data_IF_927502702094
#
_entry.id   IF_927502702094
#
_cell.length_a   1.000
_cell.length_b   1.000
_cell.length_c   1.000
_cell.angle_alpha   90.00
_cell.angle_beta   90.00
_cell.angle_gamma   90.00
#
_symmetry.space_group_name_H-M   'P 1'
#
loop_
_entity.id
_entity.type
_entity.pdbx_description
1 polymer ?
#
# COMPACT_ATOMS: atom_id res chain seq x y z
N UNK A 1 17.93 -10.49 -20.34
CA UNK A 1 16.13 -9.55 -20.20
C UNK A 1 16.08 -8.60 -19.01
N UNK A 2 15.86 -7.73 -18.20
CA UNK A 2 16.22 -7.08 -17.51
C UNK A 2 14.75 -5.58 -17.80
N UNK A 3 14.05 -4.99 -16.62
CA UNK A 3 13.62 -3.89 -16.53
C UNK A 3 13.91 -2.91 -15.47
N UNK A 4 13.37 -2.00 -15.56
CA UNK A 4 13.90 -1.01 -14.70
C UNK A 4 12.72 -0.29 -14.13
N UNK A 5 12.75 -0.69 -12.36
CA UNK A 5 11.31 -0.15 -11.99
C UNK A 5 11.84 1.22 -10.89
N UNK A 6 10.83 1.85 -11.47
CA UNK A 6 11.23 3.47 -10.79
C UNK A 6 9.72 3.68 -9.64
N UNK A 7 10.35 3.81 -8.14
CA UNK A 7 9.42 3.66 -7.08
C UNK A 7 8.59 5.55 -7.03
N UNK A 8 8.04 5.88 -7.16
CA UNK A 8 7.51 7.00 -6.91
C UNK A 8 6.79 7.89 -6.26
N UNK A 9 6.53 6.40 -5.14
CA UNK A 9 6.27 6.90 -3.85
C UNK A 9 6.73 8.13 -2.32
N UNK A 10 6.30 9.00 -2.97
CA UNK A 10 6.14 10.40 -1.99
C UNK A 10 5.91 9.92 -0.76
N UNK A 11 6.35 11.25 0.37
CA UNK A 11 6.22 11.13 1.91
C UNK A 11 4.97 10.03 2.04
N UNK A 12 3.79 10.35 1.55
CA UNK A 12 2.82 9.31 2.28
C UNK A 12 2.94 8.09 2.40
N UNK A 13 3.89 7.87 1.78
CA UNK A 13 4.73 5.89 1.61
C UNK A 13 5.91 6.20 2.38
N UNK A 14 6.85 7.51 2.85
CA UNK A 14 8.09 7.42 3.35
C UNK A 14 8.67 6.77 3.79
N UNK A 15 7.75 5.91 4.91
CA UNK A 15 8.86 5.18 5.77
C UNK A 15 8.85 3.69 5.63
N UNK A 16 8.39 2.63 4.41
CA UNK A 16 8.38 1.58 3.44
C UNK A 16 8.95 0.99 2.92
N UNK A 17 9.53 -0.19 3.13
CA UNK A 17 10.55 -0.65 1.95
C UNK A 17 9.21 -1.26 1.28
N UNK A 18 9.50 -1.40 -0.42
CA UNK A 18 8.26 -2.18 -0.74
C UNK A 18 8.82 -3.19 -1.39
N UNK A 19 8.37 -4.45 -0.93
CA UNK A 19 9.03 -5.75 -2.11
C UNK A 19 8.15 -5.94 -3.26
N UNK A 20 9.48 -6.10 -4.27
CA UNK A 20 8.66 -6.46 -5.57
C UNK A 20 8.76 -7.90 -5.43
N UNK A 21 7.32 -8.39 -6.35
CA UNK A 21 7.78 -10.21 -6.57
C UNK A 21 7.49 -10.08 -8.07
N UNK A 22 8.34 -11.24 -8.45
CA UNK A 22 8.04 -11.58 -9.84
C UNK A 22 7.50 -13.12 -10.13
N UNK A 23 6.06 -13.31 -10.85
CA UNK A 23 5.23 -14.33 -10.59
C UNK A 23 4.73 -15.20 -9.67
N UNK A 24 4.83 -13.92 -8.81
CA UNK A 24 4.47 -14.00 -7.20
C UNK A 24 5.67 -14.23 -6.62
N UNK A 25 6.43 -14.68 -6.54
CA UNK A 25 7.77 -14.87 -5.90
C UNK A 25 8.42 -13.53 -5.37
N UNK A 26 9.18 -13.19 -4.31
CA UNK A 26 9.78 -11.63 -3.77
C UNK A 26 10.88 -11.81 -4.11
N UNK A 27 11.47 -11.35 -5.03
CA UNK A 27 13.07 -10.98 -5.26
C UNK A 27 13.51 -9.98 -4.60
N UNK A 28 13.15 -8.71 -4.13
CA UNK A 28 13.90 -7.54 -4.27
C UNK A 28 13.09 -5.97 -3.17
N UNK A 29 13.46 -5.79 -2.41
CA UNK A 29 13.46 -4.65 -1.69
C UNK A 29 14.03 -3.52 -2.57
N UNK A 30 12.24 -2.43 -3.00
CA UNK A 30 12.67 -0.92 -3.13
C UNK A 30 12.66 0.27 -2.07
N UNK A 31 13.28 1.06 -2.13
CA UNK A 31 13.20 2.51 -1.13
C UNK A 31 12.13 3.56 -1.99
N UNK A 32 11.77 4.21 -1.29
CA UNK A 32 11.19 5.70 -1.69
C UNK A 32 12.15 5.72 -2.82
N UNK A 33 11.55 6.27 -3.79
CA UNK A 33 12.28 7.27 -5.14
C UNK A 33 13.86 6.29 -5.68
N UNK A 34 13.78 5.58 -5.04
CA UNK A 34 14.57 4.50 -5.89
C UNK A 34 14.73 3.96 -7.21
N UNK A 35 15.57 3.87 -7.90
CA UNK A 35 15.26 3.37 -9.05
C UNK A 35 16.35 1.55 -9.08
N UNK A 36 15.76 0.72 -9.71
CA UNK A 36 16.45 -0.57 -9.75
C UNK A 36 16.07 -0.89 -10.69
N UNK A 37 16.79 -1.52 -11.16
CA UNK A 37 17.18 -2.81 -12.20
C UNK A 37 17.06 -4.06 -12.06
N UNK A 38 15.93 -4.94 -12.78
CA UNK A 38 15.50 -6.45 -12.15
C UNK A 38 15.88 -7.13 -13.04
N UNK A 39 16.54 -8.27 -12.93
CA UNK A 39 16.25 -9.27 -14.32
C UNK A 39 15.58 -10.00 -14.47
N UNK A 40 14.80 -10.47 -15.76
CA UNK A 40 13.53 -11.16 -15.76
C UNK A 40 14.32 -12.78 -16.21
N UNK A 41 13.50 -13.86 -15.31
CA UNK A 41 13.76 -15.13 -15.31
C UNK A 41 13.05 -15.76 -16.53
N UNK A 42 11.89 -14.99 -16.90
CA UNK A 42 11.18 -15.76 -18.23
C UNK A 42 10.69 -14.54 -18.71
N UNK A 43 10.38 -14.45 -19.86
CA UNK A 43 9.18 -14.06 -20.27
C UNK A 43 8.04 -14.98 -21.02
N UNK A 44 7.21 -14.11 -20.82
CA UNK A 44 6.36 -12.97 -20.35
C UNK A 44 6.60 -12.99 -18.88
N UNK A 45 6.75 -12.30 -17.90
CA UNK A 45 6.59 -12.02 -16.10
C UNK A 45 5.75 -11.05 -15.79
N UNK A 46 4.90 -11.55 -14.69
CA UNK A 46 3.97 -10.65 -14.09
C UNK A 46 4.65 -9.93 -12.96
N UNK A 47 5.18 -8.67 -13.03
CA UNK A 47 5.11 -7.83 -11.70
C UNK A 47 3.85 -7.58 -10.71
N UNK A 48 4.59 -7.54 -9.14
CA UNK A 48 3.26 -6.79 -8.57
C UNK A 48 4.26 -6.28 -7.40
N UNK A 49 3.73 -5.12 -6.59
CA UNK A 49 4.96 -4.63 -5.19
C UNK A 49 3.70 -5.09 -4.04
N UNK A 50 4.21 -5.14 -2.65
CA UNK A 50 3.47 -5.50 -1.21
C UNK A 50 4.50 -4.45 -0.78
N UNK A 51 3.27 -4.48 0.73
CA UNK A 51 3.92 -3.70 1.83
C UNK A 51 3.01 -4.45 2.77
N UNK A 52 3.36 -4.57 4.08
CA UNK A 52 2.54 -5.04 5.01
C UNK A 52 1.30 -5.70 4.81
N UNK A 53 1.16 -6.29 3.81
CA UNK A 53 -0.48 -7.20 3.94
C UNK A 53 -0.83 -6.48 2.25
N UNK A 54 -0.82 -5.69 2.34
CA UNK A 54 -1.18 -4.30 1.34
C UNK A 54 -0.49 -5.04 -0.29
N UNK A 55 -0.96 -4.94 -1.12
CA UNK A 55 -0.38 -5.28 -2.91
C UNK A 55 -0.91 -4.17 -3.73
N UNK A 56 -0.44 -4.23 -4.90
CA UNK A 56 -0.41 -3.80 -6.37
C UNK A 56 -1.47 -4.04 -7.21
N UNK A 57 -1.59 -3.65 -8.51
CA UNK A 57 -2.54 -4.74 -9.43
C UNK A 57 -1.05 -5.57 -9.56
N UNK A 58 -1.46 -6.54 -10.61
CA UNK A 58 -0.45 -7.52 -11.45
C UNK A 58 -0.31 -6.64 -13.06
N UNK A 59 1.15 -6.83 -13.08
CA UNK A 59 0.93 -6.63 -14.38
C UNK A 59 2.09 -6.98 -15.39
N UNK A 60 2.14 -7.02 -16.90
CA UNK A 60 2.54 -8.09 -17.07
C UNK A 60 4.24 -7.29 -17.90
N UNK A 61 5.15 -7.71 -18.06
CA UNK A 61 5.96 -6.93 -18.02
C UNK A 61 7.35 -7.95 -19.27
N UNK A 62 8.03 -6.98 -20.14
CA UNK A 62 8.54 -7.48 -20.98
C UNK A 62 10.18 -7.22 -20.70
N UNK A 63 11.31 -7.44 -21.39
CA UNK A 63 12.48 -6.91 -21.29
C UNK A 63 12.75 -5.36 -22.08
N UNK A 64 13.88 -4.44 -21.16
CA UNK A 64 13.75 -2.71 -21.60
C UNK A 64 12.37 -2.07 -21.09
N UNK A 65 11.19 -2.84 -20.42
CA UNK A 65 10.59 -1.80 -20.30
C UNK A 65 10.77 -1.22 -19.01
N UNK A 66 10.02 0.15 -19.03
CA UNK A 66 10.27 1.54 -17.52
C UNK A 66 8.98 1.37 -17.05
N UNK A 67 9.46 0.53 -15.45
CA UNK A 67 7.52 0.52 -14.70
C UNK A 67 7.83 1.60 -13.67
N UNK A 68 6.75 2.24 -13.79
CA UNK A 68 6.71 3.50 -12.43
C UNK A 68 5.58 2.46 -10.93
N UNK A 69 6.10 2.70 -9.82
CA UNK A 69 5.65 2.04 -8.53
C UNK A 69 4.53 3.71 -8.08
N UNK A 70 3.14 3.73 -7.97
CA UNK A 70 2.50 5.30 -7.90
C UNK A 70 2.04 4.67 -7.14
N UNK A 71 1.07 5.75 -5.81
CA UNK A 71 0.35 5.59 -5.29
C UNK A 71 -1.00 6.05 -5.93
N UNK A 72 -2.02 4.73 -6.07
CA UNK A 72 -3.39 5.00 -6.31
C UNK A 72 -4.25 6.01 -5.99
N UNK A 73 -4.23 7.26 -6.76
CA UNK A 73 -5.09 8.57 -6.23
C UNK A 73 -6.13 8.28 -5.60
N UNK A 74 -6.90 7.21 -5.95
CA UNK A 74 -8.28 6.67 -5.19
C UNK A 74 -7.99 6.77 -3.80
N UNK A 75 -7.03 5.49 -3.70
CA UNK A 75 -6.60 5.14 -2.55
C UNK A 75 -6.17 6.52 -1.48
N UNK A 76 -5.99 7.29 -1.91
CA UNK A 76 -5.31 8.61 -0.84
C UNK A 76 -6.35 9.42 -0.71
N UNK A 77 -7.66 9.17 -1.44
CA UNK A 77 -9.06 9.81 -1.07
C UNK A 77 -9.89 8.70 0.12
N UNK A 78 -9.76 7.68 -0.45
CA UNK A 78 -10.02 6.95 0.60
C UNK A 78 -9.01 6.98 2.07
N UNK A 79 -8.21 6.78 1.44
CA UNK A 79 -7.61 6.55 3.37
C UNK A 79 -7.94 8.14 4.00
N UNK A 80 -7.32 9.53 3.67
CA UNK A 80 -8.11 10.46 4.17
C UNK A 80 -9.85 10.62 4.49
N UNK A 81 -10.57 10.51 3.96
CA UNK A 81 -12.21 9.65 4.08
C UNK A 81 -12.46 8.78 5.72
N UNK A 82 -11.72 7.56 5.43
CA UNK A 82 -11.64 6.65 6.15
C UNK A 82 -11.30 7.65 7.71
N UNK A 83 -10.15 7.77 7.41
CA UNK A 83 -9.00 8.33 8.62
C UNK A 83 -10.12 10.15 9.30
N UNK A 84 -11.01 10.81 8.54
CA UNK A 84 -12.04 11.34 8.96
C UNK A 84 -13.14 11.10 9.85
N UNK A 85 -13.36 9.71 9.14
CA UNK A 85 -14.73 8.72 9.76
C UNK A 85 -14.33 8.47 11.14
N UNK A 86 -12.55 8.01 11.06
CA UNK A 86 -12.29 7.34 12.41
C UNK A 86 -12.16 7.71 13.48
N UNK A 87 -12.08 9.57 13.23
CA UNK A 87 -11.70 10.58 14.02
C UNK A 87 -13.11 11.03 14.39
N UNK A 88 -14.47 10.64 14.00
CA UNK A 88 -15.58 11.55 14.17
C UNK A 88 -16.04 10.38 15.06
N UNK A 89 -15.72 9.20 14.92
CA UNK A 89 -15.91 8.24 15.68
C UNK A 89 -15.62 7.85 16.97
N UNK A 90 -14.34 8.54 16.99
CA UNK A 90 -13.88 8.45 18.48
C UNK A 90 -14.42 9.77 19.34
N UNK A 91 -14.67 11.04 18.48
CA UNK A 91 -15.50 12.02 19.56
C UNK A 91 -16.43 11.65 19.90
N UNK A 92 -17.54 10.76 19.15
CA UNK A 92 -18.88 10.45 19.08
C UNK A 92 -18.52 9.36 20.50
N UNK A 93 -17.54 8.54 20.22
CA UNK A 93 -17.15 7.61 21.91
C UNK A 93 -16.74 8.48 23.15
N UNK A 94 -16.22 9.32 22.60
CA UNK A 94 -16.04 10.42 24.09
C UNK A 94 -16.86 10.93 24.53
N UNK A 95 -18.20 11.79 24.14
CA UNK A 95 -19.45 12.40 24.26
C UNK A 95 -20.49 11.09 24.92
N UNK A 96 -20.73 10.26 24.24
CA UNK A 96 -21.79 9.11 24.52
C UNK A 96 -21.40 8.23 25.76
N UNK A 97 -20.02 8.03 25.91
CA UNK A 97 -19.47 6.95 27.22
C UNK A 97 -19.43 7.66 27.87
N UNK A 98 -19.76 7.25 29.09
CA UNK A 98 -19.24 8.37 30.53
C UNK A 98 -17.99 7.45 31.41
N UNK A 99 -17.85 6.08 31.27
CA UNK A 99 -16.91 5.68 31.73
C UNK A 99 -15.51 5.28 31.10
N UNK A 100 -14.36 5.41 31.34
CA UNK A 100 -12.75 4.95 30.57
C UNK A 100 -12.91 4.11 29.84
N UNK A 101 -13.35 2.96 30.84
CA UNK A 101 -12.92 1.69 30.74
C UNK A 101 -14.28 1.31 29.46
N UNK A 102 -15.16 1.91 29.07
CA UNK A 102 -16.12 1.63 27.67
C UNK A 102 -15.67 2.28 26.84
N UNK A 103 -15.28 3.80 27.00
CA UNK A 103 -14.54 4.05 25.89
C UNK A 103 -13.03 3.38 25.78
N UNK A 104 -12.03 2.95 26.21
CA UNK A 104 -11.16 2.51 26.01
C UNK A 104 -11.59 0.77 24.90
N UNK A 105 -12.44 0.26 25.61
CA UNK A 105 -12.56 -1.10 24.55
C UNK A 105 -13.49 -0.51 23.53
N UNK A 106 -14.47 0.54 23.44
CA UNK A 106 -14.90 0.82 22.04
C UNK A 106 -13.38 1.14 20.90
N UNK A 107 -13.09 2.09 21.70
CA UNK A 107 -11.79 2.35 20.88
C UNK A 107 -10.70 1.26 20.12
N UNK A 108 -10.58 0.28 21.31
CA UNK A 108 -9.63 -0.73 20.64
C UNK A 108 -10.81 -1.34 19.87
N UNK A 109 -12.00 -1.53 19.74
CA UNK A 109 -12.30 -2.30 18.87
C UNK A 109 -12.64 -1.80 17.45
N UNK A 110 -12.85 -0.32 17.42
CA UNK A 110 -12.93 0.82 16.11
C UNK A 110 -11.68 0.54 15.59
N UNK A 111 -10.39 0.44 16.32
CA UNK A 111 -8.99 0.10 15.94
C UNK A 111 -8.73 -1.04 14.97
N UNK A 112 -9.21 -1.59 15.88
CA UNK A 112 -9.04 -3.22 15.02
C UNK A 112 -10.04 -3.11 13.77
N UNK A 113 -11.15 -3.08 13.39
CA UNK A 113 -12.00 -2.58 12.74
C UNK A 113 -10.80 -1.81 11.78
N UNK A 114 -10.96 -0.64 12.15
CA UNK A 114 -9.86 0.37 11.10
C UNK A 114 -8.83 -0.02 10.19
N UNK A 115 -7.82 -0.56 11.17
CA UNK A 115 -6.92 -1.43 11.00
C UNK A 115 -7.15 -2.68 9.67
N UNK A 116 -8.17 -3.70 9.54
CA UNK A 116 -8.44 -4.61 9.27
C UNK A 116 -9.23 -4.03 8.04
N UNK A 117 -10.11 -2.92 7.78
CA UNK A 117 -9.79 -2.33 6.65
C UNK A 117 -9.07 -1.93 5.78
N UNK A 118 -7.79 -1.22 6.12
CA UNK A 118 -6.89 -0.71 5.39
C UNK A 118 -6.11 -1.90 4.55
N UNK A 119 -6.12 -2.76 4.95
CA UNK A 119 -5.24 -4.32 4.33
C UNK A 119 -6.30 -4.99 3.31
N UNK A 120 -7.65 -4.58 2.70
CA UNK A 120 -8.33 -4.75 2.09
C UNK A 120 -8.28 -3.98 0.73
N UNK A 121 -7.62 -2.65 1.40
CA UNK A 121 -7.71 -2.01 -0.12
C UNK A 121 -6.35 -2.03 -0.89
N UNK A 122 -6.34 -1.87 -2.42
CA UNK A 122 -4.98 -2.20 -3.09
C UNK A 122 -4.57 -0.60 -2.95
N UNK A 123 -3.52 0.16 -2.62
CA UNK A 123 -2.93 0.82 -2.30
C UNK A 123 -1.91 1.98 -3.29
N UNK A 124 -1.34 0.51 -4.07
CA UNK A 124 -0.13 0.57 -5.32
C UNK A 124 -0.31 0.68 -6.44
N UNK A 125 -0.01 1.23 -7.77
CA UNK A 125 -0.75 0.49 -8.61
C UNK A 125 1.10 1.18 -9.46
N UNK A 126 1.23 -0.32 -10.64
CA UNK A 126 2.15 -0.24 -11.31
C UNK A 126 1.78 0.05 -12.62
N UNK A 127 2.61 1.08 -13.70
CA UNK A 127 2.02 1.66 -14.85
C UNK A 127 3.52 1.40 -15.56
N UNK A 128 3.66 1.04 -16.88
CA UNK A 128 4.54 1.19 -17.74
C UNK A 128 4.80 2.76 -18.38
N UNK A 129 5.84 2.84 -18.51
CA UNK A 129 6.20 4.24 -18.92
C UNK A 129 6.41 4.07 -20.71
#
# INVERSE_FOLDING_TARGET
MTITVINHTNWLGNGSILTIKLNGKKIVKINPEQRLRINLPQEPATLSVSQLGSKSNHLEVQDGEIIEITIKKVTSKIFFSSLLTFNILILLTNMFFPTISSKMATISILGVIYISLLFQVKWYQLKKV
#
